data_IF_565067615054
#
_entry.id   IF_565067615054
#
_cell.length_a   1.000
_cell.length_b   1.000
_cell.length_c   1.000
_cell.angle_alpha   90.00
_cell.angle_beta   90.00
_cell.angle_gamma   90.00
#
_symmetry.space_group_name_H-M   'P 1'
#
loop_
_entity.id
_entity.type
_entity.pdbx_description
1 polymer ?
#
# COMPACT_ATOMS: atom_id res chain seq x y z
N UNK A 1 -0.83 10.63 13.33
CA UNK A 1 -1.04 8.91 14.60
C UNK A 1 0.55 9.26 15.19
N UNK A 2 1.95 9.41 14.90
CA UNK A 2 2.94 8.54 15.60
C UNK A 2 2.84 7.46 16.19
N UNK A 3 2.07 6.74 16.02
CA UNK A 3 1.68 5.02 16.43
C UNK A 3 3.09 4.13 16.45
N UNK A 4 3.95 3.73 17.01
CA UNK A 4 4.64 2.74 17.19
C UNK A 4 4.68 1.23 16.94
N UNK A 5 4.61 0.85 16.61
CA UNK A 5 4.34 -0.51 15.63
C UNK A 5 6.08 -1.34 15.98
N UNK A 6 5.71 -2.62 16.58
CA UNK A 6 7.46 -3.50 17.09
C UNK A 6 7.40 -4.53 15.37
N UNK A 7 8.09 -4.56 15.38
CA UNK A 7 8.45 -5.66 13.89
C UNK A 7 9.44 -6.15 14.01
N UNK A 8 9.68 -7.29 13.71
CA UNK A 8 10.92 -7.98 13.35
C UNK A 8 11.41 -8.37 12.08
N UNK A 9 13.01 -7.85 11.50
CA UNK A 9 13.44 -8.03 10.67
C UNK A 9 13.96 -9.74 10.17
N UNK A 10 13.12 -10.00 9.20
CA UNK A 10 13.75 -11.48 8.90
C UNK A 10 15.02 -11.93 7.63
N UNK A 11 15.11 -10.57 6.91
CA UNK A 11 15.79 -10.48 6.05
C UNK A 11 16.26 -9.29 5.08
N UNK A 12 17.24 -8.65 5.02
CA UNK A 12 17.93 -7.55 4.29
C UNK A 12 18.53 -7.90 2.90
N UNK A 13 17.93 -7.34 1.95
CA UNK A 13 18.14 -7.83 0.48
C UNK A 13 18.67 -6.42 -0.17
N UNK A 14 20.16 -6.22 -0.44
CA UNK A 14 20.84 -5.44 -1.31
C UNK A 14 21.01 -5.07 -2.62
N UNK A 15 21.14 -4.36 -3.17
CA UNK A 15 20.83 -4.51 -4.96
C UNK A 15 22.35 -4.47 -4.94
N UNK A 16 22.65 -5.61 -6.09
CA UNK A 16 23.77 -5.56 -7.00
C UNK A 16 23.49 -4.99 -8.51
N UNK A 17 24.05 -4.17 -9.03
CA UNK A 17 22.89 -4.23 -9.97
C UNK A 17 21.56 -4.34 -10.45
N UNK A 18 21.29 -5.50 -11.06
CA UNK A 18 19.63 -5.48 -11.35
C UNK A 18 19.61 -6.75 -10.35
N UNK A 19 20.47 -7.48 -9.67
CA UNK A 19 19.68 -8.78 -8.73
C UNK A 19 19.94 -7.93 -7.44
N UNK A 20 19.01 -8.41 -6.56
CA UNK A 20 19.11 -8.30 -5.02
C UNK A 20 19.49 -9.71 -3.98
N UNK A 21 20.81 -9.42 -3.53
CA UNK A 21 21.43 -10.56 -2.47
C UNK A 21 21.48 -10.30 -1.29
N UNK A 22 21.04 -11.14 -0.65
CA UNK A 22 20.68 -11.41 0.85
C UNK A 22 21.92 -10.87 1.62
N UNK A 23 21.90 -10.19 2.89
CA UNK A 23 22.56 -9.56 3.55
C UNK A 23 22.64 -9.74 5.06
N UNK A 24 23.81 -9.58 5.78
CA UNK A 24 23.57 -9.94 7.45
C UNK A 24 23.20 -8.24 7.70
N UNK A 25 23.49 -6.98 7.24
CA UNK A 25 23.58 -5.88 8.00
C UNK A 25 23.36 -5.16 6.37
N UNK A 26 23.00 -4.02 6.91
CA UNK A 26 22.86 -2.30 5.68
C UNK A 26 23.62 -1.49 6.45
N UNK A 27 23.85 -0.40 5.97
CA UNK A 27 24.72 0.97 7.02
C UNK A 27 24.08 2.04 5.83
N UNK A 28 24.50 3.19 6.98
CA UNK A 28 23.82 4.30 6.56
C UNK A 28 24.19 4.85 4.74
N UNK A 29 23.02 5.06 4.26
CA UNK A 29 23.53 5.20 2.52
C UNK A 29 23.02 4.07 1.64
N UNK A 30 22.70 3.06 2.39
CA UNK A 30 22.40 1.69 1.74
C UNK A 30 21.21 2.12 1.16
N UNK A 31 20.82 2.13 -0.25
CA UNK A 31 19.34 1.39 -0.73
C UNK A 31 19.08 -0.32 -0.52
N UNK A 32 17.85 -0.65 0.59
CA UNK A 32 17.90 -1.97 0.74
C UNK A 32 16.28 -2.14 0.88
N UNK A 33 15.89 -3.79 0.72
CA UNK A 33 14.66 -4.16 0.58
C UNK A 33 14.36 -5.06 2.06
N UNK A 34 13.56 -4.68 2.86
CA UNK A 34 13.64 -5.61 4.63
C UNK A 34 11.85 -6.34 4.17
N UNK A 35 12.35 -7.19 4.84
CA UNK A 35 11.01 -8.09 5.32
C UNK A 35 10.98 -8.35 6.76
N UNK A 36 9.97 -9.15 6.91
CA UNK A 36 9.33 -9.66 8.12
C UNK A 36 8.73 -7.97 8.98
N UNK A 37 8.36 -7.22 8.61
CA UNK A 37 7.46 -6.05 8.84
C UNK A 37 6.39 -5.84 8.34
N UNK A 38 5.20 -5.75 8.70
CA UNK A 38 3.74 -6.19 8.01
C UNK A 38 3.49 -4.87 8.06
N UNK A 39 2.49 -4.28 7.17
CA UNK A 39 1.49 -2.88 7.42
C UNK A 39 2.53 -1.52 7.21
N UNK A 40 3.87 -1.38 6.99
CA UNK A 40 4.55 -0.52 6.47
C UNK A 40 4.27 0.11 5.33
N UNK A 41 3.68 1.63 5.42
CA UNK A 41 3.59 2.40 4.38
C UNK A 41 4.85 3.19 3.85
N UNK A 42 4.84 4.11 2.81
CA UNK A 42 5.74 4.83 2.54
C UNK A 42 5.06 6.55 3.07
N UNK A 43 6.48 6.76 3.68
CA UNK A 43 6.99 7.94 4.24
C UNK A 43 6.61 7.62 5.57
N UNK A 44 7.03 6.29 6.11
CA UNK A 44 6.79 5.84 7.37
C UNK A 44 8.70 5.53 8.02
N UNK A 45 9.09 6.23 9.00
CA UNK A 45 10.27 5.95 9.64
C UNK A 45 10.17 4.41 10.41
N UNK A 46 11.08 3.46 9.67
CA UNK A 46 11.79 2.07 10.40
C UNK A 46 12.70 2.66 11.64
N UNK A 47 12.92 2.74 13.02
CA UNK A 47 13.98 2.96 13.87
C UNK A 47 13.92 2.46 14.93
N UNK A 48 14.89 2.19 15.96
CA UNK A 48 15.61 1.55 17.11
C UNK A 48 14.80 1.72 17.92
N UNK A 49 13.86 0.24 18.58
CA UNK A 49 12.99 0.21 19.64
C UNK A 49 13.21 1.18 20.80
N UNK A 50 15.18 0.99 21.32
CA UNK A 50 15.50 1.82 22.39
C UNK A 50 15.31 3.38 22.38
N UNK A 51 15.40 3.74 21.43
CA UNK A 51 15.19 5.11 21.17
C UNK A 51 14.44 5.63 19.63
N UNK A 52 13.10 5.07 19.65
CA UNK A 52 12.18 5.55 18.36
C UNK A 52 12.96 7.20 17.82
N UNK A 53 13.15 7.44 16.75
CA UNK A 53 13.51 8.63 16.37
C UNK A 53 12.31 8.52 14.94
N UNK A 54 11.47 9.23 14.82
CA UNK A 54 10.78 9.34 13.20
C UNK A 54 11.21 10.38 12.43
N UNK A 55 11.88 10.26 11.41
CA UNK A 55 12.42 11.23 10.28
C UNK A 55 11.25 12.17 10.11
N UNK A 56 11.18 13.42 9.36
CA UNK A 56 9.97 14.74 9.11
C UNK A 56 9.62 13.56 8.20
N UNK A 57 8.11 14.03 8.05
CA UNK A 57 6.98 13.05 7.42
C UNK A 57 7.14 14.01 5.41
N UNK A 58 7.03 12.81 4.83
CA UNK A 58 7.01 13.76 3.15
C UNK A 58 5.76 14.16 2.89
N UNK A 59 5.59 15.53 2.43
CA UNK A 59 3.91 15.86 2.14
C UNK A 59 4.02 15.14 0.84
N UNK A 60 2.66 14.39 0.54
CA UNK A 60 1.77 13.86 -0.18
C UNK A 60 0.62 14.87 -0.35
N UNK A 61 0.76 14.91 -1.66
CA UNK A 61 -0.41 15.78 -2.22
C UNK A 61 -1.38 15.06 -2.37
N UNK A 62 -3.13 15.80 -2.14
CA UNK A 62 -4.16 15.13 -2.07
C UNK A 62 -4.59 15.03 -3.69
N UNK A 63 -5.37 14.13 -3.83
CA UNK A 63 -5.87 13.92 -5.18
C UNK A 63 -7.06 14.89 -5.89
N UNK A 64 -6.93 15.15 -6.97
CA UNK A 64 -7.06 16.35 -7.44
C UNK A 64 -8.53 16.16 -8.22
N UNK A 65 -9.25 14.64 -8.35
CA UNK A 65 -10.00 14.06 -8.74
C UNK A 65 -10.54 13.05 -7.84
N UNK A 66 -12.04 12.90 -7.92
CA UNK A 66 -12.65 11.94 -7.37
C UNK A 66 -13.91 10.94 -8.20
N UNK A 67 -13.73 10.20 -8.50
CA UNK A 67 -14.52 8.68 -9.18
C UNK A 67 -15.18 7.73 -8.17
N UNK A 68 -16.63 7.95 -8.40
CA UNK A 68 -17.57 6.52 -8.01
C UNK A 68 -17.48 4.92 -8.45
N UNK A 69 -16.66 4.37 -7.97
CA UNK A 69 -16.54 2.83 -8.23
C UNK A 69 -17.87 1.76 -7.99
N UNK A 70 -18.62 1.07 -9.02
CA UNK A 70 -19.62 0.21 -8.56
C UNK A 70 -19.72 -1.14 -9.54
N UNK A 71 -19.88 -1.93 -9.25
CA UNK A 71 -20.41 -2.68 -9.68
C UNK A 71 -21.65 -2.98 -11.11
N UNK A 72 -21.28 -3.60 -12.17
CA UNK A 72 -22.17 -3.44 -13.11
C UNK A 72 -23.33 -4.08 -13.01
N UNK A 73 -24.54 -3.72 -12.89
CA UNK A 73 -26.11 -4.17 -12.89
C UNK A 73 -26.65 -4.44 -14.18
N UNK A 74 -26.14 -3.74 -15.47
CA UNK A 74 -26.60 -4.45 -16.55
C UNK A 74 -26.93 -5.74 -16.99
N UNK A 75 -28.20 -6.18 -17.59
CA UNK A 75 -27.97 -7.35 -18.60
C UNK A 75 -27.33 -7.70 -19.20
N UNK A 76 -26.14 -7.11 -19.43
CA UNK A 76 -25.14 -7.45 -20.71
C UNK A 76 -24.12 -8.04 -19.00
N UNK A 77 -24.44 -7.64 -17.67
CA UNK A 77 -23.10 -8.15 -16.72
C UNK A 77 -22.61 -9.61 -17.37
N UNK A 78 -20.74 -9.83 -17.34
CA UNK A 78 -20.19 -10.92 -17.38
C UNK A 78 -20.22 -11.50 -18.54
N UNK A 79 -20.58 -11.18 -19.88
CA UNK A 79 -21.19 -11.25 -21.21
C UNK A 79 -19.95 -11.25 -22.05
N UNK A 80 -19.25 -10.37 -21.96
CA UNK A 80 -17.53 -9.99 -21.97
C UNK A 80 -16.74 -11.19 -21.76
N UNK A 81 -16.98 -11.91 -20.37
CA UNK A 81 -15.79 -12.89 -20.25
C UNK A 81 -15.11 -12.40 -18.75
N UNK A 82 -15.65 -11.51 -18.29
CA UNK A 82 -15.22 -11.06 -16.95
C UNK A 82 -15.41 -11.42 -16.00
N UNK A 83 -14.08 -12.05 -14.77
CA UNK A 83 -14.40 -12.66 -14.32
C UNK A 83 -14.49 -11.78 -12.76
N UNK A 84 -14.27 -10.78 -13.25
CA UNK A 84 -14.66 -9.85 -11.30
C UNK A 84 -15.93 -8.88 -11.28
N UNK A 85 -17.03 -9.32 -11.39
CA UNK A 85 -17.95 -8.18 -11.41
C UNK A 85 -18.74 -7.84 -9.90
N UNK A 86 -17.76 -8.63 -8.94
CA UNK A 86 -18.60 -8.31 -7.58
C UNK A 86 -17.78 -6.89 -7.07
N UNK A 87 -18.42 -6.05 -6.00
CA UNK A 87 -18.08 -5.08 -5.28
C UNK A 87 -17.19 -5.28 -4.62
N UNK A 88 -16.57 -6.89 -3.83
CA UNK A 88 -15.61 -6.73 -3.47
C UNK A 88 -14.24 -7.02 -4.46
N UNK A 89 -14.61 -7.54 -5.61
CA UNK A 89 -13.72 -7.67 -6.47
C UNK A 89 -12.89 -6.48 -6.80
N UNK A 90 -13.96 -5.62 -7.02
CA UNK A 90 -13.60 -3.84 -7.56
C UNK A 90 -12.65 -3.13 -6.20
N UNK A 91 -13.23 -3.59 -4.50
CA UNK A 91 -12.59 -3.22 -3.99
C UNK A 91 -10.98 -3.41 -3.17
N UNK A 92 -10.98 -4.67 -3.34
CA UNK A 92 -9.53 -5.34 -3.57
C UNK A 92 -8.64 -4.98 -4.61
N UNK A 93 -9.21 -4.66 -5.45
CA UNK A 93 -8.40 -4.29 -6.31
C UNK A 93 -7.79 -2.52 -6.78
N UNK A 94 -9.02 -2.17 -5.92
CA UNK A 94 -8.28 -0.82 -5.56
C UNK A 94 -7.56 -0.49 -4.44
N UNK A 95 -7.82 -1.30 -3.25
CA UNK A 95 -6.92 -1.41 -2.26
C UNK A 95 -5.62 -1.90 -2.75
N UNK A 96 -5.35 -2.91 -3.21
CA UNK A 96 -3.95 -3.43 -4.12
C UNK A 96 -3.38 -2.03 -4.44
N UNK A 97 -4.07 -1.04 -4.99
CA UNK A 97 -3.53 -0.34 -6.24
C UNK A 97 -3.02 0.92 -5.24
N UNK A 98 -3.71 1.05 -4.08
CA UNK A 98 -3.17 2.12 -3.17
C UNK A 98 -2.03 1.60 -2.58
N UNK A 99 -1.49 0.50 -2.39
CA UNK A 99 -0.72 0.37 -1.81
C UNK A 99 0.64 0.37 -2.53
N UNK A 100 0.50 0.52 -3.83
CA UNK A 100 1.81 0.77 -4.53
C UNK A 100 1.63 2.41 -4.93
N UNK A 101 0.39 3.39 -4.97
CA UNK A 101 0.07 4.54 -5.27
C UNK A 101 -0.32 5.12 -4.07
N UNK A 102 0.29 6.19 -3.92
CA UNK A 102 0.20 6.98 -2.58
C UNK A 102 -0.34 7.99 -3.30
N UNK A 103 -0.99 8.27 -4.40
CA UNK A 103 -1.80 9.66 -4.25
C UNK A 103 -3.05 8.98 -4.48
N UNK A 104 -3.73 8.01 -4.63
CA UNK A 104 -5.06 6.81 -4.42
C UNK A 104 -5.22 7.14 -2.98
N UNK A 105 -6.34 7.50 -2.74
CA UNK A 105 -7.47 7.60 -1.59
C UNK A 105 -8.74 6.60 -1.97
N UNK A 106 -9.40 6.15 -1.11
CA UNK A 106 -10.22 4.92 -1.35
C UNK A 106 -11.13 5.08 -0.10
N UNK A 107 -12.47 5.49 0.33
CA UNK A 107 -13.25 5.62 0.50
C UNK A 107 -14.50 4.94 0.47
N UNK A 108 -14.81 4.19 1.31
CA UNK A 108 -16.40 3.43 1.38
C UNK A 108 -17.65 4.68 1.20
N UNK A 109 -18.57 4.63 -0.06
CA UNK A 109 -19.49 5.05 0.45
C UNK A 109 -20.48 4.55 0.66
N UNK A 110 -21.15 4.74 1.73
CA UNK A 110 -22.70 4.08 2.71
C UNK A 110 -23.49 4.06 1.11
N UNK A 111 -24.71 2.94 0.80
CA UNK A 111 -25.24 2.59 0.38
C UNK A 111 -26.39 3.96 -0.05
N UNK A 112 -26.17 4.53 -1.41
CA UNK A 112 -27.62 5.31 -1.86
C UNK A 112 -28.66 4.53 -2.34
N UNK A 113 -28.86 3.30 -2.20
CA UNK A 113 -29.95 2.60 -2.73
C UNK A 113 -31.29 2.37 -1.43
N UNK A 114 -31.94 3.53 -2.02
CA UNK A 114 -33.97 3.44 -1.05
C UNK A 114 -34.40 4.34 -2.49
N UNK A 115 -34.14 3.91 -3.73
CA UNK A 115 -35.57 4.47 -4.36
C UNK A 115 -35.86 3.12 -5.10
#
# INVERSE_FOLDING_TARGET
DGTIKEGKVTKILKYQGLKRVEVDSAEAGDIVSIAGIDGVKVGETLASIDNPQALPKIKIDEPTLSMVFSNNTSPLAGKDGGRFLTSRHIRERLEREALTNVGIKIEQIADTEKV
#
